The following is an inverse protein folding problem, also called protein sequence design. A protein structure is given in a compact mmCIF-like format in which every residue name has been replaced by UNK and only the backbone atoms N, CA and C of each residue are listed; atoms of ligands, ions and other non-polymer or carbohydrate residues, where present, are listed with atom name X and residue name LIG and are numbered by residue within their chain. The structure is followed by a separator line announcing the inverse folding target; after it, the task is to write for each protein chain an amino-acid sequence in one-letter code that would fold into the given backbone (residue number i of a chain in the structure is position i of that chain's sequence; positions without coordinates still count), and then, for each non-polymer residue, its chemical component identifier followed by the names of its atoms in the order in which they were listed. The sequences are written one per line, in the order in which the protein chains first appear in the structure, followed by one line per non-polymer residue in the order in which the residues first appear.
data_IF_168759728918
#
_entry.id   IF_168759728918
#
_cell.length_a   1.000
_cell.length_b   1.000
_cell.length_c   1.000
_cell.angle_alpha   90.00
_cell.angle_beta   90.00
_cell.angle_gamma   90.00
#
_symmetry.space_group_name_H-M   'P 1'
#
loop_
_entity.id
_entity.type
_entity.pdbx_description
1 polymer ?
#
# COMPACT_ATOMS: atom_id res chain seq x y z
N UNK A 1 9.48 11.13 9.01
CA UNK A 1 9.35 12.45 7.98
C UNK A 1 7.70 12.42 7.49
N UNK A 2 7.57 13.71 7.56
CA UNK A 2 6.31 13.37 6.63
C UNK A 2 6.15 13.02 4.86
N UNK A 3 5.48 12.20 4.43
CA UNK A 3 5.54 11.97 3.10
C UNK A 3 5.82 12.91 2.08
N UNK A 4 6.33 12.78 1.18
CA UNK A 4 6.60 13.79 0.16
C UNK A 4 5.24 13.57 -0.71
N UNK A 5 5.18 14.87 -1.52
CA UNK A 5 4.17 14.75 -2.54
C UNK A 5 3.73 13.82 -3.58
N UNK A 6 4.85 12.66 -3.83
CA UNK A 6 5.16 11.55 -4.93
C UNK A 6 4.70 10.72 -4.17
N UNK A 7 5.04 10.39 -2.88
CA UNK A 7 4.96 9.08 -2.04
C UNK A 7 3.42 9.07 -1.53
N UNK A 8 2.68 10.48 -1.06
CA UNK A 8 1.36 10.21 -1.04
C UNK A 8 0.32 10.10 -2.13
N UNK A 9 0.97 10.58 -3.41
CA UNK A 9 0.19 10.33 -4.91
C UNK A 9 0.37 8.82 -4.83
N UNK A 10 1.38 8.13 -4.73
CA UNK A 10 1.50 6.87 -4.66
C UNK A 10 0.63 5.98 -4.01
N UNK A 11 0.53 6.14 -2.87
CA UNK A 11 -0.04 5.85 -1.40
C UNK A 11 -1.28 5.89 -2.00
N UNK A 12 -2.01 7.07 -2.61
CA UNK A 12 -3.65 7.39 -3.66
C UNK A 12 -4.07 6.08 -3.91
N UNK A 13 -3.20 6.30 -5.07
CA UNK A 13 -3.08 5.14 -6.21
C UNK A 13 -3.51 4.11 -6.00
N UNK A 14 -2.59 3.36 -5.35
CA UNK A 14 -2.59 1.70 -4.49
C UNK A 14 -3.69 1.77 -3.93
N UNK A 15 -4.11 2.65 -3.25
CA UNK A 15 -5.42 2.48 -2.47
C UNK A 15 -6.55 2.68 -3.03
N UNK A 16 -6.29 3.49 -4.28
CA UNK A 16 -7.78 3.10 -5.30
C UNK A 16 -7.93 1.81 -6.01
N UNK A 17 -6.57 1.17 -6.70
CA UNK A 17 -6.47 0.11 -7.11
C UNK A 17 -7.01 -0.72 -6.48
N UNK A 18 -6.22 -1.19 -5.08
CA UNK A 18 -7.03 -1.91 -3.90
C UNK A 18 -8.18 -2.08 -3.67
N UNK A 19 -8.80 -1.17 -3.23
CA UNK A 19 -10.44 -0.94 -3.57
C UNK A 19 -11.03 -1.24 -4.62
N UNK A 20 -10.96 -1.06 -5.51
CA UNK A 20 -11.28 -1.89 -6.82
C UNK A 20 -10.98 -2.83 -7.20
N UNK A 21 -9.90 -3.90 -6.97
CA UNK A 21 -9.67 -5.00 -6.84
C UNK A 21 -10.77 -5.81 -6.26
N UNK A 22 -10.45 -5.18 -4.74
CA UNK A 22 -11.56 -5.74 -3.78
C UNK A 22 -13.07 -5.45 -4.19
N UNK A 23 -13.62 -4.81 -4.44
CA UNK A 23 -14.80 -4.42 -5.21
C UNK A 23 -15.03 -5.86 -6.50
N UNK A 24 -13.90 -5.99 -6.95
CA UNK A 24 -14.11 -6.86 -8.27
C UNK A 24 -14.39 -8.74 -7.59
N UNK A 25 -14.18 -8.50 -6.34
CA UNK A 25 -13.74 -9.55 -5.44
C UNK A 25 -13.01 -10.57 -5.49
N UNK A 26 -11.13 -10.07 -6.25
CA UNK A 26 -10.04 -10.41 -5.93
C UNK A 26 -9.77 -10.73 -4.90
N UNK A 27 -8.69 -12.35 -4.84
CA UNK A 27 -8.12 -12.39 -4.04
C UNK A 27 -6.89 -11.79 -3.99
N UNK A 28 -6.17 -11.84 -2.48
CA UNK A 28 -5.00 -11.38 -1.99
C UNK A 28 -3.89 -11.38 -3.01
N UNK A 29 -4.22 -13.01 -3.37
CA UNK A 29 -2.60 -13.22 -4.11
C UNK A 29 -3.00 -12.47 -5.83
N UNK A 30 -4.04 -12.65 -6.65
CA UNK A 30 -4.51 -11.27 -7.49
C UNK A 30 -4.00 -9.63 -7.01
N UNK A 31 -4.21 -9.20 -6.30
CA UNK A 31 -3.85 -8.19 -5.60
C UNK A 31 -2.46 -7.90 -5.97
N UNK A 32 -1.73 -8.42 -4.93
CA UNK A 32 -0.25 -9.02 -5.13
C UNK A 32 0.65 -8.84 -6.65
N UNK A 33 0.24 -9.66 -7.43
CA UNK A 33 0.28 -9.75 -8.93
C UNK A 33 0.09 -8.77 -9.52
N UNK A 34 -1.14 -8.03 -9.43
CA UNK A 34 -1.31 -7.12 -10.27
C UNK A 34 -0.68 -5.38 -9.99
N UNK A 35 -0.55 -5.62 -8.83
CA UNK A 35 0.46 -4.53 -8.40
C UNK A 35 2.04 -5.04 -8.03
N UNK A 36 2.26 -5.75 -8.83
CA UNK A 36 3.70 -6.19 -8.11
C UNK A 36 4.91 -4.88 -8.40
N UNK A 37 4.50 -4.29 -9.73
CA UNK A 37 5.43 -3.14 -9.89
C UNK A 37 5.56 -2.08 -8.89
N UNK A 38 4.50 -1.87 -7.86
CA UNK A 38 4.40 -1.39 -6.58
C UNK A 38 5.22 -1.62 -5.92
N UNK A 39 5.55 -2.45 -5.52
CA UNK A 39 6.23 -3.58 -4.04
C UNK A 39 7.93 -2.67 -4.41
N UNK A 40 8.58 -2.54 -4.87
CA UNK A 40 10.05 -1.78 -4.37
C UNK A 40 9.36 -0.56 -3.88
N UNK A 41 8.40 0.30 -4.23
CA UNK A 41 8.33 1.37 -3.72
C UNK A 41 7.61 1.27 -2.96
N UNK A 42 6.78 0.54 -2.06
CA UNK A 42 6.09 0.44 -1.01
C UNK A 42 7.17 0.23 -0.04
N UNK A 43 8.08 -0.90 -0.56
CA UNK A 43 8.94 -1.34 0.69
C UNK A 43 10.26 -0.12 1.05
N UNK A 44 10.07 0.46 0.09
CA UNK A 44 10.98 1.46 0.13
C UNK A 44 10.61 2.48 1.22
N UNK A 45 9.42 2.60 1.06
CA UNK A 45 8.38 3.61 1.77
C UNK A 45 8.27 3.61 3.49
N UNK A 46 8.52 1.65 3.59
CA UNK A 46 8.46 1.33 4.68
C UNK A 46 9.47 1.30 5.43
N UNK A 47 10.92 1.47 4.77
CA UNK A 47 12.20 1.14 5.06
C UNK A 47 12.44 3.09 5.48
N UNK A 48 11.96 3.50 4.73
CA UNK A 48 12.42 4.97 4.97
C UNK A 48 11.40 5.83 6.25
N UNK A 49 10.26 5.23 6.46
CA UNK A 49 9.42 6.08 7.70
C UNK A 49 9.28 4.73 8.19
N UNK A 50 9.05 5.78 9.56
CA UNK A 50 8.94 4.62 11.14
C UNK A 50 7.46 4.07 11.28
N UNK A 51 7.10 3.15 11.73
CA UNK A 51 5.91 2.24 11.88
C UNK A 51 4.95 3.21 12.07
N UNK A 52 5.36 4.09 13.41
CA UNK A 52 4.23 5.39 13.92
C UNK A 52 3.36 6.07 12.45
N UNK A 53 4.41 6.52 11.85
CA UNK A 53 4.28 7.38 10.36
C UNK A 53 3.39 6.55 9.17
N UNK A 54 3.51 5.17 9.23
CA UNK A 54 2.88 4.13 8.68
C UNK A 54 1.72 3.37 9.13
N UNK A 55 1.14 3.36 10.43
CA UNK A 55 -0.36 3.69 11.22
C UNK A 55 -0.94 4.56 10.88
N UNK A 56 -0.26 6.01 10.57
CA UNK A 56 -1.34 7.02 10.19
C UNK A 56 -2.14 7.51 9.01
N UNK A 57 -1.28 6.24 8.08
CA UNK A 57 -2.11 6.23 6.98
C UNK A 57 -3.20 5.12 7.06
N UNK A 58 -3.28 4.43 7.99
CA UNK A 58 -4.38 3.25 7.98
C UNK A 58 -5.94 3.80 7.91
N UNK A 59 -6.39 5.25 8.45
CA UNK A 59 -7.20 5.75 8.51
C UNK A 59 -7.63 5.86 7.16
N UNK A 60 -6.94 7.21 6.78
CA UNK A 60 -6.98 7.42 5.14
C UNK A 60 -6.48 6.85 3.94
N UNK A 61 -6.46 6.11 4.14
CA UNK A 61 -5.75 4.70 2.97
C UNK A 61 -6.05 3.11 3.34
N UNK A 62 -7.41 2.91 3.96
CA UNK A 62 -7.20 1.11 4.36
C UNK A 62 -7.16 0.44 3.41
N UNK A 63 -7.10 0.76 2.14
CA UNK A 63 -6.79 -0.77 1.17
C UNK A 63 -5.40 -0.08 0.85
N UNK A 64 -4.80 0.98 0.72
CA UNK A 64 -3.23 1.06 0.77
C UNK A 64 -2.29 0.03 2.13
N UNK A 65 -3.16 0.48 3.15
CA UNK A 65 -2.55 0.01 4.30
C UNK A 65 -3.07 -1.94 4.02
N UNK A 66 -4.02 -2.28 4.03
CA UNK A 66 -4.35 -3.65 3.61
C UNK A 66 -3.15 -4.52 2.57
N UNK A 67 -2.54 -3.50 1.52
CA UNK A 67 -1.75 -3.95 0.40
C UNK A 67 -0.11 -4.31 1.21
N UNK A 68 -0.04 -3.26 2.46
CA UNK A 68 0.95 -2.78 3.04
C UNK A 68 1.09 -4.12 3.99
N UNK A 69 0.34 -4.56 4.40
CA UNK A 69 -0.08 -6.14 5.16
C UNK A 69 0.41 -7.08 4.65
N UNK A 70 -0.27 -7.14 3.28
CA UNK A 70 -0.11 -8.30 2.76
C UNK A 70 2.00 -8.29 2.71
N UNK A 71 1.93 -7.39 2.01
CA UNK A 71 3.31 -7.15 1.75
C UNK A 71 4.73 -8.02 2.98
N UNK A 72 4.26 -7.53 4.34
CA UNK A 72 5.00 -8.13 4.94
C UNK A 72 4.33 -9.07 5.81
N UNK A 73 3.58 -9.87 5.60
CA UNK A 73 2.89 -11.46 5.98
C UNK A 73 3.92 -12.12 4.54
N UNK A 74 4.37 -11.64 3.40
CA UNK A 74 5.02 -12.18 2.58
C UNK A 74 6.72 -12.19 2.35
N UNK A 75 6.86 -11.68 3.16
CA UNK A 75 8.40 -11.06 3.42
C UNK A 75 9.39 -12.02 4.49
#
# INVERSE_FOLDING_TARGET
MPLSDYELEMVRLIDTQVALLRQKKATDAVILVTLADFVPEVRCLAQANNQIALELLQQPYPDFYHFFQLLTQFA
#
